data_IF_796400788906
#
_entry.id   IF_796400788906
#
_cell.length_a   1.000
_cell.length_b   1.000
_cell.length_c   1.000
_cell.angle_alpha   90.00
_cell.angle_beta   90.00
_cell.angle_gamma   90.00
#
_symmetry.space_group_name_H-M   'P 1'
#
loop_
_entity.id
_entity.type
_entity.pdbx_description
1 polymer ?
#
# COMPACT_ATOMS: atom_id res chain seq x y z
N UNK A 1 11.51 5.95 -4.09
CA UNK A 1 11.56 6.44 -2.73
C UNK A 1 9.70 6.49 -2.30
N UNK A 2 9.38 6.34 -1.46
CA UNK A 2 7.99 6.19 -1.06
C UNK A 2 7.66 7.73 -1.19
N UNK A 3 6.52 7.33 -1.49
CA UNK A 3 5.31 8.62 -1.92
C UNK A 3 4.36 8.76 -1.07
N UNK A 4 3.88 10.20 -0.65
CA UNK A 4 2.83 10.51 0.40
C UNK A 4 1.61 11.07 -0.16
N UNK A 5 0.59 10.81 -0.31
CA UNK A 5 -0.52 11.66 -0.44
C UNK A 5 -1.20 11.91 0.99
N UNK A 6 -1.56 13.41 0.71
CA UNK A 6 -2.30 14.12 1.71
C UNK A 6 -3.66 14.63 1.63
N UNK A 7 -3.98 14.26 0.53
CA UNK A 7 -5.37 14.87 -0.25
C UNK A 7 -5.88 13.92 -0.87
N UNK A 8 -7.08 13.41 -0.90
CA UNK A 8 -7.81 12.48 -2.25
C UNK A 8 -8.41 13.08 -2.87
N UNK A 9 -8.43 14.43 -3.55
CA UNK A 9 -8.51 15.33 -4.60
C UNK A 9 -7.07 15.23 -5.70
N UNK A 10 -6.21 14.86 -5.16
CA UNK A 10 -4.64 15.21 -5.93
C UNK A 10 -4.08 13.79 -6.09
N UNK A 11 -5.06 12.82 -6.08
CA UNK A 11 -4.29 11.41 -6.14
C UNK A 11 -3.86 11.43 -7.64
N UNK A 12 -2.70 10.64 -8.01
CA UNK A 12 -2.37 10.28 -9.55
C UNK A 12 -3.47 8.80 -9.86
N UNK A 13 -3.51 8.61 -11.00
CA UNK A 13 -3.65 7.54 -11.72
C UNK A 13 -3.12 6.44 -10.89
N UNK A 14 -3.56 5.35 -10.78
CA UNK A 14 -2.85 4.08 -10.60
C UNK A 14 -3.48 2.31 -11.25
N UNK A 15 -2.49 1.47 -11.62
CA UNK A 15 -2.09 0.52 -12.28
C UNK A 15 -2.77 -0.44 -11.00
N UNK A 16 -3.69 -1.17 -11.23
CA UNK A 16 -4.29 -1.82 -10.62
C UNK A 16 -3.77 -2.19 -8.83
N UNK A 17 -3.63 -1.17 -8.21
CA UNK A 17 -3.28 -0.80 -6.81
C UNK A 17 -4.00 -2.11 -6.23
N UNK A 18 -3.30 -2.29 -5.55
CA UNK A 18 -3.05 -3.35 -4.19
C UNK A 18 -3.53 -2.07 -2.83
N UNK A 19 -4.20 -1.63 -2.25
CA UNK A 19 -4.04 -1.18 -0.87
C UNK A 19 -4.12 -1.99 0.56
N UNK A 20 -3.84 -1.52 1.63
CA UNK A 20 -3.84 -1.83 2.74
C UNK A 20 -4.56 -0.57 3.67
N UNK A 21 -5.34 -0.32 4.74
CA UNK A 21 -6.07 0.41 5.51
C UNK A 21 -6.03 -0.04 6.98
N UNK A 22 -5.29 0.92 7.79
CA UNK A 22 -5.05 0.66 8.94
C UNK A 22 -4.58 2.12 9.90
N UNK A 23 -4.70 2.25 10.98
CA UNK A 23 -4.00 2.88 11.66
C UNK A 23 -2.21 3.04 11.89
N UNK A 24 -2.01 1.78 11.45
CA UNK A 24 -0.41 1.20 11.18
C UNK A 24 0.32 1.88 12.13
N UNK A 25 0.24 2.14 13.41
CA UNK A 25 0.64 2.86 14.32
C UNK A 25 1.85 1.83 15.05
N UNK A 26 3.48 2.44 15.04
CA UNK A 26 4.11 1.55 15.65
C UNK A 26 4.74 0.53 15.12
N UNK A 27 4.08 0.02 13.81
CA UNK A 27 4.20 -0.72 12.79
C UNK A 27 5.39 -2.12 13.29
N UNK A 28 4.59 -2.80 14.12
CA UNK A 28 4.44 -4.19 14.57
C UNK A 28 4.95 -5.25 13.72
N UNK A 29 5.05 -6.53 13.98
CA UNK A 29 5.27 -7.60 13.51
C UNK A 29 4.15 -7.89 12.71
N UNK A 30 2.76 -7.57 13.03
CA UNK A 30 1.70 -7.95 12.55
C UNK A 30 1.50 -7.40 11.57
N UNK A 31 1.81 -5.72 11.75
CA UNK A 31 1.32 -4.95 10.34
C UNK A 31 2.48 -5.27 9.25
N UNK A 32 3.71 -5.59 9.83
CA UNK A 32 4.54 -6.01 8.76
C UNK A 32 4.40 -7.35 7.68
N UNK A 33 3.56 -7.98 8.59
CA UNK A 33 2.85 -9.56 7.59
C UNK A 33 2.64 -8.73 6.51
N UNK A 34 1.00 -7.74 7.20
CA UNK A 34 -0.14 -7.33 6.12
C UNK A 34 0.69 -6.38 4.91
N UNK A 35 1.49 -5.58 5.32
CA UNK A 35 2.37 -5.37 4.15
C UNK A 35 3.06 -5.82 3.47
N UNK A 36 3.68 -7.08 3.71
CA UNK A 36 4.35 -8.32 3.38
C UNK A 36 3.34 -8.91 2.20
N UNK A 37 2.22 -9.41 2.63
CA UNK A 37 0.90 -9.88 1.93
C UNK A 37 0.64 -8.79 0.78
N UNK A 38 0.53 -7.20 0.97
CA UNK A 38 0.09 -6.45 0.24
C UNK A 38 0.99 -6.53 -1.12
N UNK A 39 2.50 -6.72 -0.38
CA UNK A 39 3.34 -6.66 -2.11
C UNK A 39 3.23 -7.84 -2.84
N UNK A 40 2.89 -9.00 -2.30
CA UNK A 40 3.30 -10.12 -2.93
C UNK A 40 1.55 -10.02 -3.94
N UNK A 41 0.11 -9.75 -3.15
CA UNK A 41 -1.03 -9.56 -3.83
C UNK A 41 -0.91 -8.60 -5.45
N UNK A 42 -0.14 -7.76 -5.04
CA UNK A 42 0.52 -6.58 -5.97
C UNK A 42 1.24 -7.05 -7.30
N UNK A 43 2.17 -7.83 -6.85
CA UNK A 43 3.18 -8.42 -7.71
C UNK A 43 2.43 -9.35 -8.48
N UNK A 44 1.47 -10.65 -7.68
CA UNK A 44 0.55 -11.20 -8.41
C UNK A 44 -0.13 -11.17 -9.46
N UNK A 45 -0.89 -9.40 -9.71
CA UNK A 45 -1.87 -9.20 -10.61
C UNK A 45 -0.84 -8.21 -11.57
N UNK A 46 0.36 -8.16 -11.47
CA UNK A 46 1.30 -6.73 -11.66
C UNK A 46 0.77 -5.49 -12.05
N UNK A 47 0.11 -5.16 -10.35
CA UNK A 47 -0.15 -4.07 -9.69
C UNK A 47 1.12 -3.21 -9.50
N UNK A 48 0.61 -2.18 -8.89
CA UNK A 48 2.01 -1.41 -7.28
C UNK A 48 0.73 -1.49 -6.21
N UNK A 49 1.69 -1.41 -5.26
CA UNK A 49 1.00 -1.06 -3.77
C UNK A 49 1.45 0.66 -3.88
N UNK A 50 0.11 0.87 -2.97
CA UNK A 50 0.01 2.85 -2.66
C UNK A 50 0.28 2.52 -1.47
#
# INVERSE_FOLDING_TARGET
MIQVHRDLQHLPDFKKAAITIGTFDGVHLGHQQIIKLLKKEAADIGGETI
#
